data_IF_895167009731
#
_entry.id   IF_895167009731
#
_cell.length_a   1.000
_cell.length_b   1.000
_cell.length_c   1.000
_cell.angle_alpha   90.00
_cell.angle_beta   90.00
_cell.angle_gamma   90.00
#
_symmetry.space_group_name_H-M   'P 1'
#
loop_
_entity.id
_entity.type
_entity.pdbx_description
1 polymer ?
#
# COMPACT_ATOMS: atom_id res chain seq x y z
N UNK A 1 6.23 11.99 -14.25
CA UNK A 1 6.01 11.07 -15.34
C UNK A 1 6.80 10.24 -14.83
N UNK A 2 6.79 8.65 -15.38
CA UNK A 2 7.53 7.45 -15.44
C UNK A 2 7.52 7.43 -17.05
N UNK A 3 8.74 6.97 -17.20
CA UNK A 3 9.48 7.19 -18.76
C UNK A 3 9.13 5.53 -19.01
N UNK A 4 8.74 5.42 -20.48
CA UNK A 4 8.31 3.98 -21.03
C UNK A 4 9.33 2.99 -20.27
N UNK A 5 10.56 3.49 -20.22
CA UNK A 5 11.71 2.40 -20.20
C UNK A 5 11.85 2.17 -18.83
N UNK A 6 11.67 3.30 -18.04
CA UNK A 6 11.16 3.07 -16.40
C UNK A 6 10.16 1.61 -16.02
N UNK A 7 9.21 1.90 -16.66
CA UNK A 7 7.94 1.22 -16.57
C UNK A 7 8.20 -0.43 -17.05
N UNK A 8 9.23 -0.18 -18.18
CA UNK A 8 9.46 -1.68 -18.79
C UNK A 8 10.18 -2.50 -17.28
N UNK A 9 10.84 -1.88 -16.86
CA UNK A 9 11.85 -3.03 -15.46
C UNK A 9 10.57 -3.40 -14.83
N UNK A 10 9.59 -3.01 -14.60
CA UNK A 10 8.56 -4.03 -14.37
C UNK A 10 8.28 -5.58 -14.93
N UNK A 11 8.27 -5.49 -16.09
CA UNK A 11 8.06 -6.45 -16.68
C UNK A 11 9.37 -7.55 -16.84
N UNK A 12 10.23 -7.12 -16.66
CA UNK A 12 12.04 -7.78 -16.15
C UNK A 12 12.19 -8.60 -15.11
N UNK A 13 12.52 -9.84 -14.96
CA UNK A 13 13.27 -10.12 -13.81
C UNK A 13 14.26 -10.01 -13.50
N UNK A 14 14.97 -8.87 -14.06
CA UNK A 14 16.14 -7.95 -13.54
C UNK A 14 16.07 -7.12 -12.64
N UNK A 15 15.87 -7.76 -11.12
CA UNK A 15 16.09 -6.72 -10.01
C UNK A 15 17.45 -6.71 -9.56
N UNK A 16 17.64 -5.14 -9.83
CA UNK A 16 19.03 -4.42 -9.32
C UNK A 16 19.56 -4.52 -7.98
N UNK A 17 18.30 -4.07 -7.24
CA UNK A 17 18.30 -3.62 -5.38
C UNK A 17 17.80 -5.24 -5.51
N UNK A 18 18.93 -5.77 -4.72
CA UNK A 18 18.81 -6.96 -4.02
C UNK A 18 19.10 -6.51 -1.91
N UNK A 19 18.19 -7.13 -0.87
CA UNK A 19 18.55 -6.97 0.29
C UNK A 19 19.95 -7.76 -0.08
N UNK A 20 20.56 -7.51 1.59
CA UNK A 20 21.66 -7.66 1.78
C UNK A 20 21.28 -8.98 3.25
N UNK A 21 20.14 -8.70 3.86
CA UNK A 21 19.67 -9.93 4.83
C UNK A 21 18.51 -10.74 4.13
N UNK A 22 17.97 -10.92 3.26
CA UNK A 22 17.29 -11.81 2.41
C UNK A 22 17.07 -11.72 1.42
N UNK A 23 16.68 -12.59 0.79
CA UNK A 23 16.64 -13.21 -0.84
C UNK A 23 15.83 -11.83 -1.62
N UNK A 24 15.05 -10.75 -0.99
CA UNK A 24 14.58 -10.14 -1.78
C UNK A 24 15.30 -9.13 -2.80
N UNK A 25 14.89 -9.14 -3.93
CA UNK A 25 15.53 -7.72 -4.60
C UNK A 25 13.93 -7.38 -5.07
N UNK A 26 14.51 -5.78 -5.25
CA UNK A 26 13.63 -5.23 -6.23
C UNK A 26 14.02 -4.16 -7.46
N UNK A 27 12.96 -3.42 -8.35
CA UNK A 27 13.27 -2.71 -9.32
C UNK A 27 13.65 -1.63 -9.14
N UNK A 28 13.65 -0.86 -8.02
CA UNK A 28 13.72 1.15 -7.21
C UNK A 28 14.53 0.83 -6.32
N UNK A 29 15.29 1.42 -6.13
CA UNK A 29 16.37 2.00 -4.90
C UNK A 29 15.61 2.13 -3.43
N UNK A 30 14.15 2.74 -4.04
CA UNK A 30 13.30 3.31 -2.96
C UNK A 30 12.82 2.50 -2.32
N UNK A 31 12.57 1.19 -3.11
CA UNK A 31 11.57 0.07 -2.44
C UNK A 31 12.52 -0.76 -1.62
N UNK A 32 13.88 -0.89 -2.11
CA UNK A 32 14.78 -1.65 -1.26
C UNK A 32 14.93 -0.94 -0.20
N UNK A 33 15.62 0.59 0.01
CA UNK A 33 15.62 1.23 1.28
C UNK A 33 14.37 0.83 2.11
N UNK A 34 13.04 1.21 1.87
CA UNK A 34 12.02 1.00 2.40
C UNK A 34 11.59 -0.30 3.07
N UNK A 35 11.88 -1.64 2.04
CA UNK A 35 12.23 -2.55 2.92
C UNK A 35 13.13 -3.06 3.57
N UNK A 36 14.55 -2.43 3.54
CA UNK A 36 15.36 -2.99 4.78
C UNK A 36 15.24 -2.03 6.11
N UNK A 37 14.48 -1.14 6.10
CA UNK A 37 13.30 -0.43 7.37
C UNK A 37 12.29 -1.74 8.03
N UNK A 38 12.28 -2.66 7.48
CA UNK A 38 11.37 -3.65 7.87
C UNK A 38 12.12 -4.98 8.65
N UNK A 39 13.67 -4.95 8.18
CA UNK A 39 14.56 -5.43 8.82
C UNK A 39 15.32 -4.68 10.24
N UNK A 40 15.14 -3.84 10.15
CA UNK A 40 15.90 -2.95 11.17
C UNK A 40 14.19 -2.74 11.76
N UNK A 41 14.60 -2.85 13.63
CA UNK A 41 13.78 -2.40 14.59
C UNK A 41 13.87 -1.27 14.60
N UNK A 42 14.78 -0.11 14.15
CA UNK A 42 14.99 1.40 14.70
C UNK A 42 14.13 2.59 14.01
N UNK A 43 13.87 2.45 12.73
CA UNK A 43 12.55 3.32 11.89
C UNK A 43 10.93 2.97 12.09
N UNK A 44 10.83 3.57 13.89
CA UNK A 44 9.50 3.29 13.95
C UNK A 44 9.15 5.01 13.74
N UNK A 45 7.62 5.11 13.18
CA UNK A 45 7.10 6.27 12.59
C UNK A 45 5.61 6.22 13.56
N UNK A 46 5.62 7.06 14.28
CA UNK A 46 4.73 6.77 14.94
C UNK A 46 3.36 7.79 15.23
N UNK A 47 2.43 7.69 15.91
CA UNK A 47 1.11 8.41 15.07
C UNK A 47 0.86 8.96 16.71
N UNK A 48 0.90 10.49 16.42
CA UNK A 48 0.59 11.01 17.60
C UNK A 48 -0.71 11.40 18.29
N UNK A 49 -1.41 11.24 17.61
CA UNK A 49 -3.21 10.82 18.29
C UNK A 49 -3.33 9.54 18.81
N UNK A 50 -2.32 8.69 18.75
CA UNK A 50 -2.39 6.92 19.93
C UNK A 50 -1.62 6.62 19.61
N UNK A 51 -1.58 5.52 20.38
CA UNK A 51 -0.12 4.46 20.66
C UNK A 51 -0.04 3.30 19.77
N UNK A 52 -0.15 3.59 18.04
CA UNK A 52 -0.03 2.98 17.55
C UNK A 52 1.27 3.26 16.37
N UNK A 53 2.09 2.50 16.04
CA UNK A 53 3.51 2.64 15.31
C UNK A 53 3.89 1.59 14.35
N UNK A 54 4.19 2.59 13.39
CA UNK A 54 3.97 1.88 11.53
C UNK A 54 5.86 2.44 11.07
N UNK A 55 5.86 0.79 10.66
CA UNK A 55 7.16 0.79 9.76
C UNK A 55 6.98 1.64 8.36
N UNK A 56 6.31 2.45 8.35
CA UNK A 56 7.20 3.09 6.77
C UNK A 56 5.40 4.09 6.65
N UNK A 57 6.60 5.14 6.86
CA UNK A 57 5.79 6.38 6.44
C UNK A 57 3.84 6.73 5.43
N UNK A 58 3.89 6.13 4.36
CA UNK A 58 2.74 5.95 4.03
C UNK A 58 1.81 5.09 4.45
N UNK A 59 1.93 4.30 5.44
CA UNK A 59 1.08 3.95 6.55
C UNK A 59 0.75 4.84 7.21
N UNK A 60 1.72 5.02 8.25
CA UNK A 60 1.57 6.24 9.44
C UNK A 60 0.34 7.01 8.95
N UNK A 61 0.29 7.82 7.28
CA UNK A 61 -0.43 9.18 7.00
C UNK A 61 -1.47 8.44 6.72
N UNK A 62 -1.79 6.93 5.85
CA UNK A 62 -3.30 6.35 5.48
C UNK A 62 -3.93 6.10 6.84
N UNK A 63 -3.23 5.67 8.00
CA UNK A 63 -3.65 5.51 9.36
C UNK A 63 -4.37 6.56 9.67
N UNK A 64 -3.78 8.35 9.60
CA UNK A 64 -4.07 9.23 10.48
C UNK A 64 -5.49 9.62 9.58
N UNK A 65 -5.35 9.71 7.71
CA UNK A 65 -5.98 10.69 7.54
C UNK A 65 -7.57 9.35 7.63
N UNK A 66 -7.48 7.78 8.15
CA UNK A 66 -8.29 6.96 7.99
C UNK A 66 -9.29 7.08 9.04
N UNK A 67 -8.29 7.42 10.70
CA UNK A 67 -8.86 7.05 11.72
C UNK A 67 -8.91 8.33 12.50
N UNK A 68 -8.22 9.27 12.29
CA UNK A 68 -8.42 10.76 13.06
C UNK A 68 -8.55 11.89 12.28
N UNK A 69 -8.49 12.18 11.15
CA UNK A 69 -9.24 13.28 10.21
C UNK A 69 -10.78 12.43 9.79
N UNK A 70 -10.91 11.61 9.24
CA UNK A 70 -11.93 10.63 8.79
C UNK A 70 -12.39 11.57 7.28
N UNK A 71 -11.01 11.62 6.74
CA UNK A 71 -11.08 11.97 5.02
C UNK A 71 -11.34 10.75 4.41
N UNK A 72 -12.15 10.71 3.61
CA UNK A 72 -12.79 9.78 2.77
C UNK A 72 -13.15 10.23 1.67
N UNK A 73 -11.86 10.17 1.04
CA UNK A 73 -11.48 10.60 -0.91
C UNK A 73 -12.18 9.87 -1.43
N UNK A 74 -12.44 8.76 -1.50
CA UNK A 74 -12.89 7.50 -2.20
C UNK A 74 -14.52 7.21 -2.45
N UNK A 75 -15.34 7.58 -2.94
CA UNK A 75 -16.65 7.58 -3.48
C UNK A 75 -17.06 6.38 -3.94
N UNK A 76 -18.25 5.79 -3.82
CA UNK A 76 -18.65 4.41 -4.54
C UNK A 76 -19.83 5.17 -5.19
N UNK A 77 -19.43 5.14 -6.64
CA UNK A 77 -20.12 5.64 -7.53
C UNK A 77 -21.63 5.08 -7.83
N UNK A 78 -22.14 3.93 -7.05
CA UNK A 78 -23.38 3.35 -6.81
C UNK A 78 -24.02 3.57 -5.78
N UNK A 79 -23.43 3.87 -4.41
CA UNK A 79 -24.12 3.94 -3.67
C UNK A 79 -23.83 5.39 -3.11
N UNK A 80 -22.84 5.84 -2.89
CA UNK A 80 -22.00 7.19 -2.59
C UNK A 80 -21.27 6.87 -1.25
N UNK A 81 -21.57 5.92 -0.77
CA UNK A 81 -20.74 5.21 0.52
C UNK A 81 -18.50 6.10 0.04
N UNK A 82 -18.62 6.61 1.07
CA UNK A 82 -17.21 6.66 1.37
C UNK A 82 -16.11 6.38 2.19
N UNK A 83 -15.27 5.92 1.77
CA UNK A 83 -14.15 4.80 2.14
C UNK A 83 -12.65 5.85 1.90
N UNK A 84 -11.85 5.58 3.10
CA UNK A 84 -10.64 6.32 3.53
C UNK A 84 -9.28 5.94 2.88
N UNK A 85 -9.72 5.14 1.92
CA UNK A 85 -8.87 4.21 1.30
C UNK A 85 -9.62 3.42 -0.09
N UNK A 86 -8.87 3.69 -1.15
CA UNK A 86 -9.20 2.94 -3.00
C UNK A 86 -9.30 1.28 -2.56
N UNK A 87 -8.35 0.47 -1.52
CA UNK A 87 -8.09 -0.66 -1.41
C UNK A 87 -10.20 -0.73 -0.86
N UNK A 88 -10.04 -0.20 0.14
CA UNK A 88 -11.91 -0.19 0.55
C UNK A 88 -12.59 0.22 0.13
N UNK A 89 -12.78 0.88 -1.04
CA UNK A 89 -13.87 1.35 -2.06
C UNK A 89 -14.07 -0.38 -2.87
N UNK A 90 -12.46 -1.11 -3.45
CA UNK A 90 -12.65 -1.75 -4.13
C UNK A 90 -13.20 -2.95 -3.93
N UNK A 91 -13.14 -3.23 -2.72
CA UNK A 91 -13.50 -4.51 -1.54
C UNK A 91 -15.40 -3.97 -1.63
N UNK A 92 -15.83 -2.76 -1.22
CA UNK A 92 -16.69 -2.51 -1.30
C UNK A 92 -17.61 -2.69 -2.51
N UNK A 93 -17.26 -2.78 -3.47
CA UNK A 93 -17.59 -2.89 -4.96
C UNK A 93 -17.83 -4.01 -5.19
N UNK A 94 -17.72 -5.21 -4.73
CA UNK A 94 -17.94 -6.81 -4.71
C UNK A 94 -19.62 -6.73 -3.64
N UNK A 95 -19.80 -5.69 -3.17
CA UNK A 95 -21.58 -5.95 -2.32
C UNK A 95 -22.58 -5.46 -3.94
N UNK A 96 -21.78 -4.32 -4.74
CA UNK A 96 -22.76 -4.32 -5.83
C UNK A 96 -22.39 -5.45 -6.70
N UNK A 97 -21.61 -6.18 -7.01
CA UNK A 97 -21.61 -7.06 -7.74
C UNK A 97 -22.10 -8.52 -7.55
N UNK A 98 -23.12 -8.98 -8.47
CA UNK A 98 -23.29 -10.50 -8.58
C UNK A 98 -22.78 -11.44 -8.59
N UNK A 99 -21.44 -10.91 -8.89
CA UNK A 99 -20.54 -11.87 -9.61
C UNK A 99 -19.72 -12.58 -7.98
N UNK A 100 -19.83 -13.45 -7.57
CA UNK A 100 -18.79 -14.11 -6.68
C UNK A 100 -17.79 -14.32 -6.86
N UNK A 101 -16.95 -13.61 -6.88
CA UNK A 101 -15.07 -14.08 -7.39
C UNK A 101 -14.29 -15.65 -7.09
N UNK A 102 -15.17 -15.57 -5.99
CA UNK A 102 -14.99 -17.40 -4.93
C UNK A 102 -15.60 -18.00 -5.21
N UNK A 103 -15.74 -19.02 -6.06
CA UNK A 103 -16.05 -20.78 -6.04
C UNK A 103 -15.09 -21.44 -4.76
N UNK A 104 -15.71 -22.21 -3.72
CA UNK A 104 -15.18 -23.44 -3.44
C UNK A 104 -15.24 -24.23 -4.57
N UNK A 105 -14.09 -24.80 -4.28
CA UNK A 105 -13.74 -26.43 -5.20
C UNK A 105 -14.19 -27.34 -4.34
#
# INVERSE_FOLDING_TARGET
SCSLEQHMVIHTEEREYKCDQCPKAFNWKSNLIRHQMSHDSGKRFECENCVKVFTDPSNLQRHIRSQHVGARAHACPDCGKTFATSSGLKQHKHIHSTVKPFICK
#
